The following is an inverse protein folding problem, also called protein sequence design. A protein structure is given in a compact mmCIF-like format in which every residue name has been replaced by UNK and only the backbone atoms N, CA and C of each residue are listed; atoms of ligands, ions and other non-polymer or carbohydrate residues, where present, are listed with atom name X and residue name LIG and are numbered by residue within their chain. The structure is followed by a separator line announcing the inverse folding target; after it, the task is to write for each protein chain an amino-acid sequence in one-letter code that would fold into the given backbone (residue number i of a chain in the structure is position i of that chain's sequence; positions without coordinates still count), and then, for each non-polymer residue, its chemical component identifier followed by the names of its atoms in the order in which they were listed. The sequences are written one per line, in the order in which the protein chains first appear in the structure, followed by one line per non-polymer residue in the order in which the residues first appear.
data_IF_548070003112
#
_entry.id   IF_548070003112
#
_cell.length_a   1.000
_cell.length_b   1.000
_cell.length_c   1.000
_cell.angle_alpha   90.00
_cell.angle_beta   90.00
_cell.angle_gamma   90.00
#
_symmetry.space_group_name_H-M   'P 1'
#
loop_
_entity.id
_entity.type
_entity.pdbx_description
1 polymer ?
#
# COMPACT_ATOMS: atom_id res chain seq x y z
N UNK A 1 -16.76 -17.41 -28.31
CA UNK A 1 -16.17 -16.19 -26.68
C UNK A 1 -15.20 -17.26 -25.89
N UNK A 2 -14.11 -17.31 -26.35
CA UNK A 2 -13.06 -17.83 -25.55
C UNK A 2 -13.12 -17.35 -24.25
N UNK A 3 -13.61 -18.08 -23.66
CA UNK A 3 -13.48 -17.99 -21.99
C UNK A 3 -12.13 -18.56 -21.40
N UNK A 4 -11.26 -17.36 -21.65
CA UNK A 4 -9.90 -17.91 -21.00
C UNK A 4 -9.84 -18.87 -20.18
N UNK A 5 -9.41 -20.23 -20.14
CA UNK A 5 -9.38 -20.90 -18.96
C UNK A 5 -8.49 -20.54 -17.77
N UNK A 6 -8.90 -19.28 -16.70
CA UNK A 6 -8.18 -19.31 -16.11
C UNK A 6 -7.75 -20.52 -15.22
N UNK A 7 -6.66 -21.31 -15.06
CA UNK A 7 -6.39 -22.21 -14.50
C UNK A 7 -6.52 -21.75 -13.21
N UNK A 8 -6.96 -23.04 -12.36
CA UNK A 8 -7.45 -22.52 -10.82
C UNK A 8 -6.14 -22.14 -10.10
N UNK A 9 -6.30 -20.97 -9.32
CA UNK A 9 -5.10 -20.40 -8.70
C UNK A 9 -4.96 -21.31 -7.96
N UNK A 10 -3.75 -21.96 -8.23
CA UNK A 10 -3.27 -22.53 -7.47
C UNK A 10 -2.41 -22.08 -6.03
N UNK A 11 -2.74 -23.48 -5.29
CA UNK A 11 -2.55 -22.99 -3.62
C UNK A 11 -1.13 -21.85 -3.53
N UNK A 12 -1.04 -21.04 -2.84
CA UNK A 12 0.02 -19.95 -2.55
C UNK A 12 1.51 -20.86 -2.71
N UNK A 13 2.24 -20.87 -3.20
CA UNK A 13 3.48 -21.43 -3.54
C UNK A 13 4.22 -20.84 -2.19
N UNK A 14 5.69 -21.03 -1.35
CA UNK A 14 6.35 -20.20 -1.09
C UNK A 14 7.14 -19.97 -1.84
N UNK A 15 8.14 -18.59 -1.82
CA UNK A 15 9.45 -18.21 -2.49
C UNK A 15 10.30 -19.29 -2.93
N UNK A 16 11.03 -19.15 -3.91
CA UNK A 16 12.39 -20.02 -4.31
C UNK A 16 13.33 -19.43 -3.04
N UNK A 17 14.41 -20.45 -2.68
CA UNK A 17 15.14 -19.91 -1.65
C UNK A 17 16.55 -18.60 -2.36
N UNK A 18 16.36 -18.67 -3.58
CA UNK A 18 17.10 -17.43 -4.69
C UNK A 18 16.42 -15.93 -4.55
N UNK A 19 15.07 -16.32 -4.52
CA UNK A 19 14.06 -15.08 -4.50
C UNK A 19 14.51 -14.46 -3.20
N UNK A 20 14.35 -15.43 -2.24
CA UNK A 20 14.26 -15.04 0.05
C UNK A 20 15.89 -14.73 0.05
N UNK A 21 16.90 -15.18 -0.64
CA UNK A 21 18.28 -14.35 -0.44
C UNK A 21 18.16 -13.43 -1.39
N UNK A 22 18.00 -12.72 -2.51
CA UNK A 22 17.89 -11.45 -3.29
C UNK A 22 16.80 -10.56 -2.41
N UNK A 23 16.28 -10.95 -1.37
CA UNK A 23 15.30 -9.67 -0.93
C UNK A 23 16.31 -9.79 0.27
N UNK A 24 16.94 -10.63 1.04
CA UNK A 24 17.49 -10.13 1.87
C UNK A 24 19.01 -9.73 1.88
N UNK A 25 19.83 -9.80 0.49
CA UNK A 25 20.48 -8.78 0.45
C UNK A 25 20.51 -7.88 0.03
N UNK A 26 18.94 -6.95 -0.61
CA UNK A 26 18.60 -5.59 -0.86
C UNK A 26 18.31 -5.36 0.35
N UNK A 27 17.90 -6.40 1.31
CA UNK A 27 17.15 -5.45 2.75
C UNK A 27 18.55 -4.93 3.63
N UNK A 28 19.69 -5.60 3.30
CA UNK A 28 20.90 -5.64 3.89
C UNK A 28 21.35 -4.25 3.78
N UNK A 29 21.18 -3.83 2.80
CA UNK A 29 21.81 -1.85 2.01
C UNK A 29 20.73 -1.17 2.48
N UNK A 30 19.64 -1.24 2.37
CA UNK A 30 18.90 -0.02 2.67
C UNK A 30 18.69 0.37 4.30
N UNK A 31 18.45 1.24 4.27
CA UNK A 31 18.65 2.21 5.88
C UNK A 31 17.38 2.25 6.10
N UNK A 32 16.72 1.22 6.95
CA UNK A 32 15.41 1.29 7.55
C UNK A 32 15.19 1.97 8.71
N UNK A 33 16.33 2.48 9.43
CA UNK A 33 16.09 3.60 10.32
C UNK A 33 15.65 4.85 9.81
N UNK A 34 15.97 5.31 8.86
CA UNK A 34 15.60 6.44 8.38
C UNK A 34 14.06 6.59 8.12
N UNK A 35 13.63 7.54 8.67
CA UNK A 35 11.87 7.74 9.11
C UNK A 35 11.58 9.21 8.18
N UNK A 36 12.36 9.53 7.86
CA UNK A 36 11.99 10.54 7.13
C UNK A 36 10.54 10.70 6.08
N UNK A 37 10.16 10.04 4.90
CA UNK A 37 9.71 9.71 4.83
C UNK A 37 8.23 8.71 5.87
N UNK A 38 8.32 8.36 6.71
CA UNK A 38 7.30 8.27 7.13
C UNK A 38 7.05 9.39 7.55
N UNK A 39 7.80 10.19 8.14
CA UNK A 39 7.08 11.62 8.50
C UNK A 39 6.22 12.78 7.19
N UNK A 40 7.15 12.71 6.43
CA UNK A 40 6.26 12.99 4.99
C UNK A 40 5.32 12.77 4.56
N UNK A 41 4.99 11.62 5.00
CA UNK A 41 3.81 10.57 4.47
C UNK A 41 2.35 10.93 5.19
N UNK A 42 2.81 11.30 6.87
CA UNK A 42 1.38 11.98 7.78
C UNK A 42 1.39 13.45 7.79
N UNK A 43 2.57 14.03 7.45
CA UNK A 43 2.51 15.72 7.81
C UNK A 43 1.16 16.14 7.36
N UNK A 44 0.33 16.79 7.77
CA UNK A 44 -0.76 18.00 7.74
C UNK A 44 -1.70 16.67 7.47
N UNK A 45 -1.90 15.48 7.80
CA UNK A 45 -3.29 14.77 7.77
C UNK A 45 -4.61 15.47 8.86
N UNK A 46 -5.56 15.39 8.35
CA UNK A 46 -6.41 16.24 9.03
C UNK A 46 -7.58 15.11 9.58
N UNK A 47 -7.77 14.36 8.32
CA UNK A 47 -8.85 13.09 8.66
C UNK A 47 -8.77 12.02 7.72
N UNK A 48 -8.36 10.78 8.58
CA UNK A 48 -8.09 9.84 7.71
C UNK A 48 -9.71 8.86 7.48
N UNK A 49 -9.77 8.11 6.23
CA UNK A 49 -10.88 7.24 6.45
C UNK A 49 -11.58 5.95 7.58
N UNK A 50 -13.10 7.13 7.91
CA UNK A 50 -13.63 6.19 9.08
C UNK A 50 -14.44 5.21 8.82
N UNK A 51 -14.60 5.55 7.16
CA UNK A 51 -15.19 3.82 6.85
C UNK A 51 -14.18 2.52 6.40
N UNK A 52 -14.59 1.37 6.80
CA UNK A 52 -13.72 0.19 6.21
C UNK A 52 -13.45 0.14 4.75
N UNK A 53 -14.45 0.54 3.68
CA UNK A 53 -14.43 0.40 2.40
C UNK A 53 -15.66 1.52 2.24
N UNK A 54 -15.38 1.75 0.77
CA UNK A 54 -16.09 2.77 -0.09
C UNK A 54 -17.14 1.68 -1.22
N UNK A 55 -18.27 1.42 -1.13
CA UNK A 55 -18.71 0.49 -2.14
C UNK A 55 -20.10 0.94 -3.03
N UNK A 56 -20.33 0.41 -3.82
CA UNK A 56 -20.88 0.70 -4.94
C UNK A 56 -22.99 0.57 -4.41
N UNK A 57 -23.31 0.91 -5.30
CA UNK A 57 -24.97 0.81 -5.20
C UNK A 57 -25.37 -0.78 -4.97
N UNK A 58 -24.75 -1.02 -5.71
CA UNK A 58 -25.18 -2.69 -5.39
C UNK A 58 -24.22 -3.73 -4.63
N UNK A 59 -23.53 -2.78 -3.69
CA UNK A 59 -22.73 -3.60 -2.48
C UNK A 59 -21.56 -4.07 -2.58
N UNK A 60 -21.49 -4.10 -4.05
CA UNK A 60 -19.84 -4.60 -4.40
C UNK A 60 -18.63 -3.13 -3.72
N UNK A 61 -17.54 -4.26 -3.24
CA UNK A 61 -16.57 -3.12 -2.56
C UNK A 61 -16.15 -2.20 -3.98
N UNK A 62 -15.52 -0.81 -3.93
CA UNK A 62 -14.84 0.17 -4.64
C UNK A 62 -13.61 0.15 -4.35
N UNK A 63 -13.51 0.46 -3.00
CA UNK A 63 -11.71 0.91 -2.29
C UNK A 63 -11.91 0.15 -0.96
N UNK A 64 -11.26 -0.52 -0.35
CA UNK A 64 -10.91 -1.11 0.57
C UNK A 64 -9.65 -0.60 1.40
N UNK A 65 -10.29 0.13 2.28
CA UNK A 65 -9.14 0.69 3.17
C UNK A 65 -8.58 -0.21 4.69
N UNK A 66 -9.54 -1.29 4.56
CA UNK A 66 -9.00 -1.83 5.84
C UNK A 66 -8.04 -3.12 5.01
N UNK A 67 -7.92 -3.14 3.80
CA UNK A 67 -6.86 -4.56 3.20
C UNK A 67 -5.43 -3.12 3.43
N UNK A 68 -5.44 -2.39 3.77
CA UNK A 68 -4.33 -1.25 3.84
C UNK A 68 -3.46 -1.72 5.19
N UNK A 69 -4.47 -1.80 6.10
CA UNK A 69 -3.91 -2.79 7.29
C UNK A 69 -2.70 -4.24 7.66
N UNK A 70 -2.61 -4.45 6.13
CA UNK A 70 -1.80 -5.51 6.22
C UNK A 70 -0.58 -5.01 5.70
N UNK A 71 -0.39 -3.87 5.28
CA UNK A 71 0.97 -2.98 5.14
C UNK A 71 1.63 -2.41 6.34
N UNK A 72 1.97 -3.29 7.38
CA UNK A 72 2.69 -3.48 8.18
C UNK A 72 4.21 -4.38 8.78
N UNK A 73 4.69 -3.69 9.80
CA UNK A 73 6.07 -4.60 10.10
C UNK A 73 7.21 -4.50 8.66
N UNK A 74 7.62 -5.79 9.37
CA UNK A 74 8.86 -5.91 7.99
C UNK A 74 8.11 -6.47 7.30
N UNK A 75 8.99 -6.58 5.78
CA UNK A 75 8.54 -7.37 4.44
C UNK A 75 8.72 -8.59 4.37
N UNK A 76 7.61 -9.22 4.26
CA UNK A 76 7.61 -10.97 3.89
C UNK A 76 8.72 -10.98 2.69
N UNK A 77 9.50 -12.63 3.12
CA UNK A 77 10.61 -12.91 2.81
C UNK A 77 10.67 -13.08 1.34
N UNK A 78 9.10 -13.10 0.41
CA UNK A 78 8.82 -13.28 -0.51
C UNK A 78 8.57 -11.67 -1.75
N UNK A 79 8.98 -10.77 -0.36
CA UNK A 79 8.20 -9.18 -1.23
C UNK A 79 9.72 -8.73 -1.29
N UNK A 80 10.15 -7.90 -2.10
CA UNK A 80 11.30 -6.67 -2.53
C UNK A 80 11.01 -5.67 -1.36
N UNK A 81 12.04 -5.92 -0.64
CA UNK A 81 11.89 -4.38 0.74
C UNK A 81 11.37 -3.42 0.49
N UNK A 82 12.20 -2.81 -0.85
CA UNK A 82 11.94 -1.93 -1.08
C UNK A 82 10.44 -1.43 -1.51
N UNK A 83 9.82 -2.46 -2.20
CA UNK A 83 8.27 -1.88 -2.68
C UNK A 83 7.60 -2.50 -1.50
N UNK A 84 8.00 -3.09 -0.26
CA UNK A 84 7.22 -3.41 0.64
C UNK A 84 6.98 -1.85 1.00
N UNK A 85 8.33 -1.59 1.74
CA UNK A 85 8.73 -0.05 2.57
C UNK A 85 7.36 1.21 1.56
N UNK A 86 7.48 1.03 0.32
CA UNK A 86 6.72 1.93 -0.68
C UNK A 86 5.26 1.83 -0.39
N UNK A 87 4.36 0.65 -0.51
CA UNK A 87 3.63 -0.04 -0.04
C UNK A 87 3.13 0.65 1.45
N UNK A 88 3.65 0.50 2.29
CA UNK A 88 3.32 0.88 3.74
C UNK A 88 3.11 2.40 3.38
N UNK A 89 4.07 3.36 2.97
CA UNK A 89 3.88 4.51 2.44
C UNK A 89 3.00 5.26 1.63
N UNK A 90 2.58 4.16 0.93
CA UNK A 90 1.02 4.59 -0.05
C UNK A 90 0.10 4.29 1.32
N UNK A 91 0.27 3.66 1.92
CA UNK A 91 -1.19 2.70 2.75
C UNK A 91 -1.61 4.17 3.68
N UNK A 92 -1.52 5.17 3.51
CA UNK A 92 -1.41 6.41 3.89
C UNK A 92 -3.20 7.49 3.81
N UNK A 93 -3.92 6.61 3.29
CA UNK A 93 -5.39 6.99 3.03
C UNK A 93 -5.79 8.58 4.10
N UNK A 94 -6.23 9.33 3.30
CA UNK A 94 -6.85 10.53 4.42
C UNK A 94 -7.25 11.56 3.33
N UNK A 95 -7.13 13.09 4.11
CA UNK A 95 -7.24 14.68 3.76
C UNK A 95 -6.33 15.04 4.62
N UNK A 96 -5.46 15.29 4.08
CA UNK A 96 -4.17 16.50 4.21
C UNK A 96 -4.10 17.70 3.47
N UNK A 97 -3.57 18.35 4.73
CA UNK A 97 -3.44 20.12 4.48
C UNK A 97 -1.66 20.29 3.40
N UNK A 98 -1.93 20.72 2.61
CA UNK A 98 -0.60 20.83 2.12
C UNK A 98 0.36 21.98 2.31
N UNK A 99 -0.36 23.00 2.60
CA UNK A 99 0.06 24.11 2.58
C UNK A 99 -1.65 25.17 3.40
N UNK A 100 -1.72 26.20 3.98
CA UNK A 100 -2.70 26.88 4.27
C UNK A 100 -3.43 27.05 3.03
N UNK A 101 -4.54 26.52 2.94
CA UNK A 101 -5.24 26.56 1.90
C UNK A 101 -5.56 25.53 0.44
N UNK A 102 -4.45 24.57 0.86
CA UNK A 102 -4.42 23.71 -0.19
C UNK A 102 -4.27 22.80 0.41
N UNK A 103 -5.25 21.54 -0.24
CA UNK A 103 -5.72 20.18 0.61
C UNK A 103 -5.57 19.45 -0.35
N UNK A 104 -5.17 18.28 -0.01
CA UNK A 104 -4.91 17.18 -0.82
C UNK A 104 -5.50 15.25 -0.61
N UNK A 105 -6.82 15.22 -1.20
CA UNK A 105 -7.02 14.02 -0.79
C UNK A 105 -6.17 12.31 -1.00
N UNK A 106 -5.54 11.64 -0.74
CA UNK A 106 -4.65 10.68 -0.73
C UNK A 106 -5.37 9.15 -0.72
N UNK A 107 -5.10 8.32 -1.50
CA UNK A 107 -4.98 6.93 -1.09
C UNK A 107 -6.89 6.31 -1.41
N UNK A 108 -7.46 7.21 -2.45
CA UNK A 108 -9.14 6.98 -2.33
C UNK A 108 -9.33 6.51 -3.50
N UNK A 109 -8.15 6.90 -4.60
CA UNK A 109 -8.10 6.14 -5.73
C UNK A 109 -6.63 6.65 -6.26
N UNK A 110 -6.60 6.21 -8.16
CA UNK A 110 -4.83 5.54 -8.46
C UNK A 110 -4.17 7.27 -8.37
N UNK A 111 -4.66 8.29 -8.77
CA UNK A 111 -4.11 9.48 -8.28
C UNK A 111 -4.82 10.23 -7.05
N UNK A 112 -3.86 11.06 -6.38
CA UNK A 112 -4.38 11.77 -5.61
C UNK A 112 -4.99 13.03 -5.93
N UNK A 113 -6.16 13.89 -5.35
CA UNK A 113 -7.36 14.59 -5.89
C UNK A 113 -6.36 16.16 -5.02
N UNK A 114 -6.14 17.25 -5.87
CA UNK A 114 -5.60 18.33 -5.29
C UNK A 114 -6.74 19.39 -5.20
N UNK A 115 -7.42 20.11 -3.77
CA UNK A 115 -7.88 21.05 -3.72
C UNK A 115 -7.35 22.15 -3.55
#
# INVERSE_FOLDING_TARGET
MLRGNLAPRGAVTKPSAATEAANAALAATLNFEDKQDFNFATRGLIAAPTEAAIKNADGSILRNFAADKQFTGPAPASVNPSLWRNSVLNARAGLYEVVPGIYQIRGYDLSNMTV
#
